data_IF_553238280719
#
_entry.id   IF_553238280719
#
_cell.length_a   1.000
_cell.length_b   1.000
_cell.length_c   1.000
_cell.angle_alpha   90.00
_cell.angle_beta   90.00
_cell.angle_gamma   90.00
#
_symmetry.space_group_name_H-M   'P 1'
#
loop_
_entity.id
_entity.type
_entity.pdbx_description
1 polymer ?
#
# COMPACT_ATOMS: atom_id res chain seq x y z
N UNK A 1 -2.07 10.13 11.03
CA UNK A 1 -2.32 8.27 11.91
C UNK A 1 -1.90 7.56 10.87
N UNK A 2 -0.99 7.02 11.24
CA UNK A 2 -0.19 5.97 10.44
C UNK A 2 -1.28 4.50 10.37
N UNK A 3 -2.07 4.56 9.62
CA UNK A 3 -3.23 3.58 9.21
C UNK A 3 -2.15 1.84 9.10
N UNK A 4 -1.08 2.02 8.82
CA UNK A 4 -0.75 0.53 8.59
C UNK A 4 -0.35 -0.05 9.90
N UNK A 5 -0.24 0.04 11.03
CA UNK A 5 0.01 -0.26 12.27
C UNK A 5 -1.18 -0.48 13.00
N UNK A 6 -2.51 0.58 12.69
CA UNK A 6 -3.64 0.23 13.42
C UNK A 6 -4.41 -1.15 13.27
N UNK A 7 -4.26 -2.01 14.55
CA UNK A 7 -4.93 -3.44 14.46
C UNK A 7 -4.07 -4.42 14.48
N UNK A 8 -2.93 -3.77 14.15
CA UNK A 8 -2.10 -4.84 14.71
C UNK A 8 -1.21 -5.10 16.30
N UNK A 9 -0.47 -6.48 16.46
CA UNK A 9 -0.26 -6.12 17.70
C UNK A 9 1.37 -6.24 17.62
N UNK A 10 1.60 -5.61 18.39
CA UNK A 10 3.02 -4.87 18.29
C UNK A 10 4.02 -4.89 19.84
N UNK A 11 5.65 -5.16 19.71
CA UNK A 11 5.67 -4.55 21.16
C UNK A 11 6.92 -3.56 20.69
N UNK A 12 6.64 -2.02 21.40
CA UNK A 12 6.59 -1.24 21.77
C UNK A 12 8.01 -0.47 22.68
N UNK A 13 9.12 -0.35 21.90
CA UNK A 13 10.24 -0.40 23.16
C UNK A 13 10.54 1.05 23.39
N UNK A 14 10.75 1.68 24.29
CA UNK A 14 11.21 3.25 25.23
C UNK A 14 12.06 2.94 26.13
N UNK A 15 12.95 3.92 26.17
CA UNK A 15 14.33 3.79 27.25
C UNK A 15 13.79 3.20 28.48
N UNK A 16 14.40 2.12 29.22
CA UNK A 16 13.99 1.25 30.03
C UNK A 16 12.61 0.50 29.90
N UNK A 17 11.63 0.00 28.78
CA UNK A 17 10.61 -0.43 29.08
C UNK A 17 10.24 -0.74 28.09
N UNK A 18 9.56 -2.60 27.70
CA UNK A 18 8.98 -2.81 26.64
C UNK A 18 7.33 -3.02 26.51
N UNK A 19 6.46 -2.88 26.14
CA UNK A 19 5.47 -3.09 25.70
C UNK A 19 5.11 -3.94 24.56
N UNK A 20 4.39 -5.09 24.89
CA UNK A 20 3.30 -5.72 24.07
C UNK A 20 1.86 -5.45 24.21
N UNK A 21 1.17 -5.36 22.78
CA UNK A 21 -0.43 -5.34 22.86
C UNK A 21 -0.79 -5.10 21.72
N UNK A 22 -1.86 -4.70 21.79
CA UNK A 22 -2.80 -4.13 20.19
C UNK A 22 -2.74 -2.74 20.18
N UNK A 23 -1.84 -2.45 18.70
CA UNK A 23 -2.18 -1.02 18.20
C UNK A 23 -3.26 -0.60 17.76
N UNK A 24 -3.97 0.50 18.94
CA UNK A 24 -4.76 1.20 18.53
C UNK A 24 -4.89 2.35 16.89
N UNK A 25 -3.83 2.95 17.45
CA UNK A 25 -3.39 4.26 16.86
C UNK A 25 -1.76 4.90 17.03
N UNK A 26 -1.43 5.34 15.67
CA UNK A 26 0.06 5.74 15.66
C UNK A 26 0.05 7.50 15.09
N UNK A 27 0.60 8.30 16.11
CA UNK A 27 0.30 9.85 16.15
C UNK A 27 1.35 9.69 14.67
N UNK A 28 1.14 11.26 14.10
CA UNK A 28 2.19 11.42 12.82
C UNK A 28 3.33 12.05 13.21
N UNK A 29 2.86 13.33 14.00
CA UNK A 29 3.48 14.26 14.79
C UNK A 29 4.70 14.06 15.71
N UNK A 30 4.48 12.63 16.86
CA UNK A 30 5.26 12.58 17.15
C UNK A 30 5.44 10.76 18.38
N UNK A 31 5.21 10.50 16.82
CA UNK A 31 5.47 8.92 16.80
C UNK A 31 4.62 8.03 18.01
N UNK A 32 3.80 8.86 18.74
CA UNK A 32 3.32 8.14 19.98
C UNK A 32 2.23 7.35 19.74
N UNK A 33 2.20 6.26 19.98
CA UNK A 33 1.44 5.11 20.32
C UNK A 33 0.57 5.44 21.30
N UNK A 34 -0.85 4.57 21.35
CA UNK A 34 -1.89 4.06 21.97
C UNK A 34 -1.87 2.61 21.80
N UNK A 35 -1.82 1.38 22.89
CA UNK A 35 -2.19 -0.15 22.73
C UNK A 35 -3.29 -0.07 24.08
N UNK A 36 -3.63 -1.51 23.44
CA UNK A 36 -4.77 -2.17 24.07
C UNK A 36 -3.90 -3.80 24.65
N UNK A 37 -4.84 -4.37 25.61
CA UNK A 37 -4.20 -5.28 26.66
C UNK A 37 -2.60 -5.61 26.31
N UNK A 38 -2.14 -4.63 27.26
CA UNK A 38 -0.70 -4.52 27.31
C UNK A 38 -0.05 -5.38 28.16
N UNK A 39 1.14 -6.12 27.67
CA UNK A 39 2.34 -7.31 28.49
C UNK A 39 3.07 -5.67 28.24
N UNK A 40 3.66 -5.70 29.78
CA UNK A 40 4.73 -4.85 30.09
C UNK A 40 6.10 -5.49 30.78
N UNK A 41 7.19 -5.65 30.17
CA UNK A 41 8.38 -5.99 30.42
C UNK A 41 8.12 -7.41 30.65
N UNK A 42 7.38 -8.43 29.63
CA UNK A 42 6.94 -9.67 30.06
C UNK A 42 6.59 -10.10 31.37
N UNK A 43 6.14 -9.24 32.13
CA UNK A 43 5.67 -9.37 33.42
C UNK A 43 4.44 -8.66 34.11
N UNK A 44 4.09 -7.25 33.75
CA UNK A 44 2.66 -6.45 33.92
C UNK A 44 2.02 -6.35 33.32
N UNK A 45 0.38 -6.67 33.09
CA UNK A 45 -0.43 -6.65 32.70
C UNK A 45 -1.13 -5.41 32.91
N UNK A 46 -1.33 -4.35 31.76
CA UNK A 46 -1.75 -3.48 31.57
C UNK A 46 -3.41 -2.87 30.73
N UNK A 47 -4.23 -2.34 30.92
CA UNK A 47 -5.34 -2.15 30.28
C UNK A 47 -5.10 -1.34 28.69
N UNK A 48 -4.93 -0.07 29.01
CA UNK A 48 -4.70 0.83 27.43
C UNK A 48 -3.43 1.50 28.49
N UNK A 49 -2.43 1.78 27.04
CA UNK A 49 -1.12 2.58 27.31
C UNK A 49 -0.91 3.65 26.29
N UNK A 50 -1.04 4.38 26.84
CA UNK A 50 -0.34 5.93 25.94
C UNK A 50 1.26 6.28 25.28
N UNK A 51 2.16 5.44 24.84
CA UNK A 51 3.13 5.79 24.61
C UNK A 51 3.67 6.85 24.08
N UNK A 52 4.36 8.07 24.82
CA UNK A 52 4.88 9.03 24.02
C UNK A 52 5.81 9.43 22.93
N UNK A 53 6.93 8.34 23.54
CA UNK A 53 8.07 8.92 22.58
C UNK A 53 8.60 7.26 22.57
N UNK A 54 7.94 6.56 21.47
CA UNK A 54 8.69 5.07 21.59
C UNK A 54 10.00 5.16 20.50
N UNK A 55 11.36 4.47 21.30
CA UNK A 55 12.04 4.14 19.90
C UNK A 55 11.74 3.14 18.63
N UNK A 56 11.24 2.50 18.92
CA UNK A 56 10.68 1.24 17.89
C UNK A 56 9.44 1.02 18.32
N UNK A 57 8.87 0.88 17.44
CA UNK A 57 7.41 -0.01 16.98
C UNK A 57 7.65 -1.13 15.96
N UNK A 58 8.00 -2.15 16.65
CA UNK A 58 7.71 -3.60 15.67
C UNK A 58 6.35 -4.53 15.74
N UNK A 59 6.04 -4.87 14.55
CA UNK A 59 4.90 -6.05 15.01
C UNK A 59 5.04 -6.82 14.64
N UNK A 60 5.05 -7.90 15.92
CA UNK A 60 5.30 -9.22 16.23
C UNK A 60 4.91 -10.58 15.60
N UNK A 61 3.62 -9.99 15.18
CA UNK A 61 2.54 -11.10 14.55
C UNK A 61 2.37 -11.08 12.69
N UNK A 62 3.35 -10.49 12.34
CA UNK A 62 3.58 -9.86 10.53
C UNK A 62 2.23 -10.53 9.71
N UNK A 63 1.06 -10.47 9.87
CA UNK A 63 0.11 -10.68 9.00
C UNK A 63 0.72 -10.54 6.90
N UNK A 64 1.43 -9.92 6.83
CA UNK A 64 2.11 -9.78 5.71
C UNK A 64 3.48 -9.53 5.61
N UNK A 65 4.05 -11.00 4.83
CA UNK A 65 5.32 -11.38 4.10
C UNK A 65 5.76 -10.28 2.79
N UNK A 66 6.77 -9.82 3.46
CA UNK A 66 7.33 -8.47 2.08
C UNK A 66 8.94 -9.15 2.06
N UNK A 67 9.05 -9.75 0.99
CA UNK A 67 10.41 -10.21 0.29
C UNK A 67 11.31 -8.65 -0.81
N UNK A 68 12.32 -9.59 -0.99
CA UNK A 68 13.52 -8.70 -1.91
C UNK A 68 13.64 -9.46 -2.96
N UNK A 69 12.65 -9.34 -4.17
CA UNK A 69 12.92 -10.44 -5.53
C UNK A 69 13.52 -9.85 -6.55
N UNK A 70 14.31 -10.54 -7.41
CA UNK A 70 14.87 -10.39 -8.51
C UNK A 70 13.56 -9.96 -9.81
N UNK A 71 13.24 -9.05 -9.96
CA UNK A 71 12.10 -8.20 -11.00
C UNK A 71 12.49 -8.64 -12.31
N UNK A 72 13.57 -9.73 -12.65
CA UNK A 72 13.07 -10.59 -14.03
C UNK A 72 12.62 -11.84 -13.83
N UNK A 73 12.29 -11.98 -12.47
CA UNK A 73 12.17 -13.61 -12.29
C UNK A 73 10.36 -13.32 -11.54
N UNK A 74 9.67 -12.21 -11.94
CA UNK A 74 8.53 -11.90 -11.44
C UNK A 74 7.64 -12.11 -12.92
N UNK A 75 6.45 -12.16 -13.04
CA UNK A 75 5.91 -12.85 -14.03
C UNK A 75 4.45 -12.43 -13.48
N UNK A 76 3.54 -11.54 -14.93
CA UNK A 76 2.59 -10.98 -14.69
C UNK A 76 1.23 -12.57 -15.13
N UNK A 77 0.01 -12.42 -14.12
CA UNK A 77 -0.85 -12.73 -13.93
C UNK A 77 -1.10 -13.81 -15.61
N UNK A 78 -1.50 -14.64 -15.94
CA UNK A 78 -1.76 -15.44 -16.79
C UNK A 78 -2.79 -14.53 -17.60
N UNK A 79 -3.75 -13.97 -17.11
CA UNK A 79 -4.98 -13.29 -17.73
C UNK A 79 -4.36 -11.68 -17.49
N UNK A 80 -3.22 -11.25 -17.17
CA UNK A 80 -2.68 -9.93 -17.87
C UNK A 80 -2.55 -9.56 -19.05
N UNK A 81 -3.72 -8.96 -19.41
CA UNK A 81 -3.53 -8.85 -21.12
C UNK A 81 -3.13 -7.03 -21.60
N UNK A 82 -2.90 -6.83 -20.71
CA UNK A 82 -3.18 -4.96 -20.90
C UNK A 82 -1.40 -4.83 -20.79
N UNK A 83 -1.10 -4.37 -21.65
CA UNK A 83 -0.07 -2.83 -21.95
C UNK A 83 -0.14 -1.94 -21.06
N UNK A 84 0.38 -1.17 -20.66
CA UNK A 84 0.60 -0.19 -20.09
C UNK A 84 1.91 0.43 -19.57
N UNK A 85 2.03 1.79 -19.54
CA UNK A 85 3.24 2.54 -19.55
C UNK A 85 3.28 2.66 -18.08
N UNK A 86 4.17 2.94 -17.41
CA UNK A 86 4.23 3.45 -15.69
C UNK A 86 4.54 4.88 -15.60
N UNK A 87 3.61 5.19 -14.47
CA UNK A 87 4.12 6.54 -14.60
C UNK A 87 5.21 7.28 -13.61
N UNK A 88 5.24 8.29 -14.20
CA UNK A 88 6.88 8.94 -14.44
C UNK A 88 6.79 8.79 -12.46
N UNK A 89 6.05 9.36 -12.09
CA UNK A 89 5.78 9.65 -10.35
C UNK A 89 6.42 8.19 -9.67
N UNK A 90 6.37 7.07 -10.07
CA UNK A 90 6.23 5.82 -10.01
C UNK A 90 7.92 5.79 -10.04
N UNK A 91 8.42 5.86 -11.40
CA UNK A 91 9.68 5.91 -11.75
C UNK A 91 10.50 6.51 -10.64
N UNK A 92 10.25 8.10 -10.84
CA UNK A 92 11.26 8.98 -9.76
C UNK A 92 10.92 8.46 -8.15
N UNK A 93 9.82 7.59 -7.81
CA UNK A 93 10.03 6.91 -6.31
C UNK A 93 10.99 5.51 -6.44
N UNK A 94 11.04 4.67 -7.70
CA UNK A 94 12.60 4.23 -7.74
C UNK A 94 13.81 4.38 -7.56
N UNK A 95 13.82 5.51 -8.68
CA UNK A 95 15.46 5.71 -8.29
C UNK A 95 15.38 7.24 -6.95
N UNK A 96 14.12 7.32 -6.31
CA UNK A 96 14.60 7.93 -5.07
C UNK A 96 14.49 6.91 -3.46
N UNK A 97 13.90 6.09 -3.76
CA UNK A 97 13.52 5.16 -2.53
C UNK A 97 13.62 3.91 -3.17
N UNK A 98 14.93 3.51 -3.91
CA UNK A 98 15.12 2.41 -4.83
C UNK A 98 13.79 1.11 -4.76
N UNK A 99 12.35 1.50 -4.31
CA UNK A 99 10.92 0.67 -4.60
C UNK A 99 9.88 2.11 -5.45
N UNK A 100 9.11 1.30 -5.71
CA UNK A 100 7.86 1.97 -6.29
C UNK A 100 6.81 2.36 -5.29
N UNK A 101 7.24 3.16 -4.16
CA UNK A 101 6.20 3.12 -3.19
C UNK A 101 5.20 2.55 -2.54
N UNK A 102 5.05 1.38 -3.10
CA UNK A 102 4.82 0.14 -2.17
C UNK A 102 5.04 -1.11 -2.79
N UNK A 103 4.12 -1.86 -2.24
CA UNK A 103 4.75 -3.43 -2.43
C UNK A 103 3.36 -4.00 -2.85
N UNK A 104 3.78 -4.35 -4.26
CA UNK A 104 3.23 -5.63 -5.69
C UNK A 104 2.87 -6.95 -4.68
N UNK A 105 1.78 -6.79 -5.05
CA UNK A 105 1.46 -8.50 -4.26
C UNK A 105 1.64 -9.56 -5.55
N UNK A 106 2.12 -10.82 -4.63
CA UNK A 106 2.74 -11.68 -5.37
C UNK A 106 2.56 -12.89 -5.04
N UNK A 107 2.66 -13.98 -5.48
CA UNK A 107 2.11 -15.32 -5.02
C UNK A 107 3.74 -16.05 -4.99
N UNK A 108 4.17 -17.30 -4.06
CA UNK A 108 4.89 -17.88 -4.18
C UNK A 108 5.58 -18.55 -5.14
N UNK A 109 5.24 -18.12 -6.65
CA UNK A 109 5.83 -18.74 -8.29
C UNK A 109 6.38 -17.52 -8.45
N UNK A 110 6.00 -16.58 -7.95
CA UNK A 110 6.55 -15.18 -8.78
C UNK A 110 5.29 -14.62 -9.18
N UNK A 111 3.99 -14.97 -10.00
CA UNK A 111 3.44 -14.58 -10.32
C UNK A 111 2.60 -13.23 -9.87
N UNK A 112 2.87 -12.19 -10.31
CA UNK A 112 1.97 -10.81 -10.11
C UNK A 112 0.88 -10.83 -10.57
N UNK A 113 0.12 -10.82 -8.81
CA UNK A 113 -1.08 -10.59 -8.84
C UNK A 113 -1.93 -9.25 -8.98
N UNK A 114 -0.83 -8.15 -8.08
CA UNK A 114 -1.64 -6.99 -8.57
C UNK A 114 -0.22 -5.94 -8.57
N UNK A 115 0.02 -5.27 -9.03
CA UNK A 115 1.41 -3.56 -8.97
C UNK A 115 2.13 -4.22 -10.38
N UNK A 116 1.41 -4.86 -11.68
CA UNK A 116 2.75 -5.01 -12.38
C UNK A 116 3.04 -3.76 -13.01
N UNK A 117 2.39 -2.31 -12.75
CA UNK A 117 2.71 -1.05 -12.86
C UNK A 117 4.16 -0.44 -12.19
N UNK A 118 4.14 -1.43 -11.30
CA UNK A 118 5.39 -0.97 -10.42
C UNK A 118 6.70 -1.71 -10.55
N UNK A 119 6.46 -3.23 -11.03
CA UNK A 119 7.32 -3.98 -10.97
C UNK A 119 7.81 -3.61 -12.51
N UNK A 120 6.96 -2.90 -13.96
CA UNK A 120 7.70 -2.24 -14.96
C UNK A 120 8.05 -0.84 -14.55
N UNK A 121 7.90 -0.11 -13.45
CA UNK A 121 8.07 1.01 -13.36
C UNK A 121 10.00 0.84 -12.44
N UNK A 122 10.33 -0.49 -12.02
CA UNK A 122 11.18 -0.70 -11.40
C UNK A 122 12.35 -1.19 -12.49
N UNK A 123 11.72 -2.19 -13.40
CA UNK A 123 12.82 -2.54 -14.94
C UNK A 123 12.93 -1.57 -15.11
N UNK A 124 12.32 -0.20 -15.76
CA UNK A 124 12.68 1.25 -16.26
C UNK A 124 13.30 2.10 -15.58
N UNK A 125 13.52 1.61 -14.52
CA UNK A 125 14.56 2.54 -13.26
C UNK A 125 15.91 2.21 -13.13
N UNK A 126 16.01 0.69 -14.09
CA UNK A 126 17.19 0.17 -13.58
C UNK A 126 17.67 -0.67 -12.61
N UNK A 127 16.39 -1.03 -11.51
CA UNK A 127 16.62 -1.79 -10.17
C UNK A 127 16.08 -3.14 -10.81
N UNK A 128 17.64 -3.88 -9.91
CA UNK A 128 17.22 -5.31 -9.65
C UNK A 128 16.22 -5.81 -8.95
N UNK A 129 15.69 -5.50 -8.42
CA UNK A 129 15.14 -6.08 -7.06
C UNK A 129 14.27 -4.99 -6.84
N UNK A 130 12.87 -5.33 -6.21
CA UNK A 130 11.76 -4.86 -5.79
C UNK A 130 11.16 -5.31 -4.22
N UNK A 131 10.87 -4.95 -3.36
CA UNK A 131 10.17 -4.91 -2.19
C UNK A 131 8.55 -5.73 -3.01
N UNK A 132 8.38 -7.20 -2.64
CA UNK A 132 6.52 -7.37 -2.74
C UNK A 132 6.35 -8.26 -1.60
N UNK A 133 4.71 -8.33 -1.72
CA UNK A 133 4.09 -9.05 -0.85
C UNK A 133 3.92 -10.05 -0.90
N UNK A 134 4.47 -11.34 -0.22
CA UNK A 134 4.20 -12.32 -1.12
C UNK A 134 3.35 -12.97 -0.21
N UNK A 135 2.16 -14.09 -0.84
CA UNK A 135 1.18 -14.45 -0.65
C UNK A 135 1.40 -16.01 -0.62
N UNK A 136 0.46 -17.69 -0.07
CA UNK A 136 0.20 -18.28 -0.50
C UNK A 136 -1.04 -19.05 -1.03
N UNK A 137 -1.45 -18.61 -2.17
CA UNK A 137 -2.85 -19.29 -2.38
C UNK A 137 -2.96 -20.07 -3.34
N UNK A 138 -4.04 -20.66 -3.89
CA UNK A 138 -4.29 -21.75 -4.58
C UNK A 138 -4.64 -20.88 -5.99
N UNK A 139 -4.88 -21.44 -7.12
CA UNK A 139 -4.93 -20.60 -8.69
C UNK A 139 -6.14 -19.49 -8.34
N UNK A 140 -7.42 -20.98 -7.79
CA UNK A 140 -8.77 -20.26 -7.54
C UNK A 140 -8.48 -18.98 -7.08
N UNK A 141 -7.60 -18.80 -5.71
CA UNK A 141 -7.72 -17.88 -4.73
C UNK A 141 -6.90 -16.58 -5.82
N UNK A 142 -5.80 -17.30 -6.78
CA UNK A 142 -5.32 -15.83 -7.36
C UNK A 142 -5.88 -15.29 -8.34
N UNK A 143 -6.81 -16.19 -8.94
CA UNK A 143 -7.73 -15.25 -9.99
C UNK A 143 -8.37 -14.87 -9.50
N UNK A 144 -9.37 -15.08 -8.06
CA UNK A 144 -10.57 -14.24 -7.45
C UNK A 144 -9.38 -12.72 -7.04
N UNK A 145 -8.52 -13.33 -6.30
CA UNK A 145 -7.93 -11.90 -6.17
C UNK A 145 -7.36 -11.02 -7.24
N UNK A 146 -6.81 -11.52 -8.75
CA UNK A 146 -6.51 -10.50 -9.39
C UNK A 146 -7.66 -10.48 -10.18
N UNK A 147 -9.09 -10.56 -10.26
CA UNK A 147 -10.41 -10.05 -10.69
C UNK A 147 -10.73 -9.08 -9.59
N UNK A 148 -10.49 -9.27 -8.88
CA UNK A 148 -10.75 -8.21 -7.48
C UNK A 148 -9.65 -6.99 -7.82
N UNK A 149 -8.69 -6.74 -8.14
CA UNK A 149 -7.53 -5.66 -8.01
C UNK A 149 -7.94 -5.02 -9.33
N UNK A 150 -8.59 -5.87 -10.45
CA UNK A 150 -8.79 -5.38 -11.45
C UNK A 150 -10.03 -4.80 -12.10
N UNK A 151 -10.88 -5.16 -11.36
CA UNK A 151 -12.10 -5.02 -11.58
C UNK A 151 -12.97 -3.96 -12.11
N UNK A 152 -12.00 -2.17 -12.08
CA UNK A 152 -12.18 -0.99 -12.48
C UNK A 152 -11.47 -1.15 -14.05
N UNK A 153 -11.05 -1.83 -14.21
CA UNK A 153 -10.07 -1.93 -15.53
C UNK A 153 -10.43 -2.81 -16.81
N UNK A 154 -11.67 -4.05 -16.24
CA UNK A 154 -12.49 -4.48 -17.14
C UNK A 154 -13.98 -4.18 -17.27
N UNK A 155 -14.47 -2.99 -16.43
CA UNK A 155 -15.34 -2.59 -17.02
C UNK A 155 -15.19 -1.26 -18.09
N UNK A 156 -14.34 -1.16 -18.35
CA UNK A 156 -13.90 0.14 -19.26
C UNK A 156 -13.88 -0.51 -20.75
N UNK A 157 -13.16 -1.96 -20.59
CA UNK A 157 -13.42 -2.54 -21.93
C UNK A 157 -14.83 -3.49 -22.53
N UNK A 158 -15.93 -3.25 -21.63
CA UNK A 158 -16.70 -3.79 -21.96
C UNK A 158 -18.21 -2.73 -22.87
N UNK A 159 -17.67 -1.28 -22.70
CA UNK A 159 -18.89 -0.31 -23.24
C UNK A 159 -18.26 0.64 -24.64
N UNK A 160 -17.28 -0.43 -25.48
CA UNK A 160 -16.63 0.67 -26.69
C UNK A 160 -18.12 -0.58 -27.86
N UNK A 161 -19.12 0.27 -27.63
CA UNK A 161 -19.74 0.32 -29.01
C UNK A 161 -20.70 1.55 -28.89
N UNK A 162 -20.45 2.48 -29.47
CA UNK A 162 -21.28 3.65 -30.09
C UNK A 162 -21.13 4.69 -29.61
N UNK A 163 -20.03 5.68 -29.94
CA UNK A 163 -20.04 7.16 -29.85
C UNK A 163 -20.81 8.35 -29.67
N UNK A 164 -20.70 9.51 -29.86
CA UNK A 164 -19.52 10.73 -30.24
C UNK A 164 -18.96 11.42 -29.02
N UNK A 165 -18.17 12.00 -29.59
CA UNK A 165 -17.40 13.04 -28.99
C UNK A 165 -18.00 14.34 -29.14
N UNK A 166 -18.40 15.44 -28.51
CA UNK A 166 -18.51 16.92 -29.25
C UNK A 166 -17.85 17.40 -27.96
N UNK A 167 -16.81 18.66 -29.14
CA UNK A 167 -15.84 19.51 -28.33
C UNK A 167 -16.30 20.58 -27.76
N UNK A 168 -15.66 20.87 -26.97
CA UNK A 168 -15.18 22.43 -26.19
C UNK A 168 -16.01 23.91 -26.87
N UNK A 169 -16.04 24.43 -25.78
CA UNK A 169 -15.69 26.41 -25.97
C UNK A 169 -16.25 27.57 -24.70
N UNK A 170 -15.00 27.27 -23.96
CA UNK A 170 -14.58 28.52 -23.49
C UNK A 170 -15.53 30.01 -23.33
N UNK A 171 -15.35 30.66 -22.24
CA UNK A 171 -15.16 31.83 -21.60
C UNK A 171 -16.54 33.15 -21.93
N UNK A 172 -16.80 33.30 -20.98
CA UNK A 172 -16.20 34.22 -20.17
C UNK A 172 -17.25 35.25 -19.10
N UNK A 173 -17.07 35.57 -18.04
CA UNK A 173 -17.48 36.89 -16.81
C UNK A 173 -18.46 37.76 -16.89
N UNK A 174 -19.15 37.53 -15.60
CA UNK A 174 -19.88 38.94 -14.82
C UNK A 174 -20.13 38.32 -13.50
N UNK A 175 -19.77 39.82 -12.57
CA UNK A 175 -20.29 40.55 -11.75
C UNK A 175 -21.75 40.20 -11.18
N UNK A 176 -21.83 40.54 -10.18
CA UNK A 176 -22.27 41.33 -9.13
C UNK A 176 -22.32 40.91 -7.63
N UNK A 177 -22.21 41.65 -6.55
CA UNK A 177 -22.11 41.85 -5.44
C UNK A 177 -23.78 41.59 -4.95
N UNK A 178 -23.73 41.30 -3.30
CA UNK A 178 -24.30 41.90 -2.07
C UNK A 178 -24.49 41.37 -1.00
N UNK A 179 -24.00 42.19 0.16
CA UNK A 179 -24.08 42.59 1.09
C UNK A 179 -25.42 42.15 1.65
N UNK A 180 -25.77 41.73 2.58
CA UNK A 180 -26.44 42.13 4.27
C UNK A 180 -26.12 41.45 5.29
N UNK A 181 -25.34 42.57 6.29
CA UNK A 181 -25.14 42.86 7.79
C UNK A 181 -25.96 41.38 8.63
#
# INVERSE_FOLDING_TARGET
>A
MDRALQGKYARVVTEGRTYEGWVERVHHSRGSVVMHTVTVDDTEELGSVFIRTPDVVEVIKPQKRVEWWDVNELQPFPDHNLEFEPKDSMIRSCYRNQYAKSFPVVREDGTIINGHKRIKAAHVAGLDHHPVEVIDVTDEQAAELFAVAHRSQLKNTSDDANEPEAEDSVQDTSGDSDQDS
#
